data_IF_592685476878
#
_entry.id   IF_592685476878
#
_cell.length_a   1.000
_cell.length_b   1.000
_cell.length_c   1.000
_cell.angle_alpha   90.00
_cell.angle_beta   90.00
_cell.angle_gamma   90.00
#
_symmetry.space_group_name_H-M   'P 1'
#
loop_
_entity.id
_entity.type
_entity.pdbx_description
1 polymer ?
#
# COMPACT_ATOMS: atom_id res chain seq x y z
N UNK A 1 -4.75 -2.63 10.94
CA UNK A 1 -5.26 -2.53 9.55
C UNK A 1 -6.13 -3.24 8.94
N UNK A 2 -7.41 -2.99 8.64
CA UNK A 2 -8.38 -4.30 8.52
C UNK A 2 -8.24 -5.34 7.89
N UNK A 3 -8.44 -5.92 7.76
CA UNK A 3 -7.46 -7.36 7.25
C UNK A 3 -8.15 -7.11 5.66
N UNK A 4 -9.02 -6.16 5.25
CA UNK A 4 -9.37 -6.03 4.11
C UNK A 4 -8.58 -5.51 3.12
N UNK A 5 -7.70 -4.56 3.49
CA UNK A 5 -6.66 -3.84 3.45
C UNK A 5 -5.27 -4.36 2.81
N UNK A 6 -5.10 -5.25 3.71
CA UNK A 6 -4.36 -6.22 3.46
C UNK A 6 -4.50 -7.29 2.58
N UNK A 7 -5.76 -7.80 2.29
CA UNK A 7 -6.28 -8.66 1.13
C UNK A 7 -6.06 -8.28 -0.15
N UNK A 8 -6.29 -6.65 0.12
CA UNK A 8 -6.59 -6.10 -1.35
C UNK A 8 -4.90 -5.16 -1.42
N UNK A 9 -4.32 -5.52 -0.94
CA UNK A 9 -3.16 -4.75 -1.52
C UNK A 9 -2.04 -6.49 -1.93
N UNK A 10 -2.66 -7.68 -1.09
CA UNK A 10 -2.02 -8.56 -1.97
C UNK A 10 -2.35 -9.00 -2.97
N UNK A 11 -3.49 -8.55 -3.10
CA UNK A 11 -4.16 -8.85 -4.56
C UNK A 11 -3.82 -8.05 -5.62
N UNK A 12 -3.15 -7.00 -5.33
CA UNK A 12 -2.79 -5.57 -5.91
C UNK A 12 -1.96 -6.55 -7.08
N UNK A 13 -2.16 -5.85 -8.29
CA UNK A 13 -1.10 -6.24 -9.82
C UNK A 13 -0.52 -5.28 -9.76
N UNK A 14 1.00 -5.49 -9.88
CA UNK A 14 2.23 -4.58 -10.16
C UNK A 14 1.73 -3.53 -11.55
N UNK A 15 0.88 -3.83 -12.36
CA UNK A 15 0.21 -2.42 -13.60
C UNK A 15 -0.82 -1.86 -12.93
N UNK A 16 -1.37 -2.17 -11.51
CA UNK A 16 -2.32 -1.55 -10.98
C UNK A 16 -1.44 -0.27 -9.65
N UNK A 17 -0.64 -0.80 -9.07
CA UNK A 17 0.68 0.18 -8.33
C UNK A 17 0.46 1.60 -8.32
N UNK A 18 0.52 2.59 -10.14
CA UNK A 18 0.63 3.52 -10.76
C UNK A 18 -0.47 4.13 -9.98
N UNK A 19 -1.57 3.58 -10.24
CA UNK A 19 -3.30 4.34 -10.03
C UNK A 19 -3.24 4.17 -8.97
N UNK A 20 -3.35 3.19 -7.82
CA UNK A 20 -2.94 3.10 -6.34
C UNK A 20 -2.33 4.43 -5.44
N UNK A 21 -1.31 4.95 -6.47
CA UNK A 21 0.01 5.63 -5.84
C UNK A 21 -0.72 7.35 -6.45
N UNK A 22 -1.67 7.46 -7.53
CA UNK A 22 -2.46 8.38 -7.99
C UNK A 22 -3.22 8.74 -6.79
N UNK A 23 -4.30 8.19 -6.35
CA UNK A 23 -5.46 8.04 -5.37
C UNK A 23 -4.78 8.58 -3.91
N UNK A 24 -3.85 8.20 -3.92
CA UNK A 24 -3.03 8.33 -2.10
C UNK A 24 -1.88 10.00 -2.57
N UNK A 25 -1.42 10.32 -3.94
CA UNK A 25 -0.84 11.61 -4.16
C UNK A 25 -2.22 13.01 -3.85
N UNK A 26 -3.35 12.07 -4.81
CA UNK A 26 -4.45 12.94 -4.60
C UNK A 26 -5.38 13.22 -3.32
N UNK A 27 -4.97 11.83 -2.17
CA UNK A 27 -6.07 12.40 -0.94
C UNK A 27 -5.18 12.56 0.22
N UNK A 28 -3.61 12.99 -0.30
CA UNK A 28 -2.69 13.91 0.50
C UNK A 28 -1.87 14.95 -0.09
N UNK A 29 -2.20 15.29 -1.07
CA UNK A 29 -1.88 16.73 -1.82
C UNK A 29 -1.57 17.92 -0.78
N UNK A 30 -2.55 17.75 0.02
CA UNK A 30 -2.35 19.22 1.23
C UNK A 30 -1.48 18.91 2.54
N UNK A 31 -1.44 17.80 2.73
CA UNK A 31 -0.17 17.72 3.79
C UNK A 31 1.00 17.08 3.85
N UNK A 32 1.41 16.51 2.45
CA UNK A 32 2.88 15.64 2.16
C UNK A 32 3.15 16.14 0.82
N UNK A 33 2.45 16.75 -0.48
CA UNK A 33 2.81 17.96 -0.97
C UNK A 33 3.90 16.47 -2.06
N UNK A 34 3.31 15.04 -1.64
CA UNK A 34 4.55 14.33 -2.52
C UNK A 34 3.85 13.62 -4.08
N UNK A 35 4.07 13.36 -5.00
CA UNK A 35 3.66 13.19 -6.11
C UNK A 35 3.77 11.83 -6.06
N UNK A 36 2.86 11.23 -7.20
CA UNK A 36 2.76 9.98 -7.30
C UNK A 36 4.09 8.99 -7.36
N UNK A 37 4.65 9.78 -8.32
CA UNK A 37 6.47 9.01 -8.07
C UNK A 37 7.13 8.65 -6.61
N UNK A 38 6.85 9.44 -5.81
CA UNK A 38 7.05 9.22 -4.58
C UNK A 38 6.10 7.92 -3.78
N UNK A 39 4.89 7.78 -3.81
CA UNK A 39 4.11 6.92 -3.73
C UNK A 39 4.35 5.53 -4.63
N UNK A 40 4.19 5.36 -5.34
CA UNK A 40 4.96 3.92 -6.31
C UNK A 40 5.76 3.01 -5.73
N UNK A 41 7.17 3.48 -5.21
CA UNK A 41 7.80 2.47 -4.10
C UNK A 41 7.17 2.08 -3.23
N UNK A 42 6.44 3.01 -2.51
CA UNK A 42 5.68 3.05 -1.03
C UNK A 42 4.69 1.41 -1.33
N UNK A 43 3.77 1.68 -2.32
CA UNK A 43 2.29 0.47 -2.58
C UNK A 43 3.02 -0.44 -2.75
N UNK A 44 4.20 -0.39 -3.85
CA UNK A 44 4.99 -1.67 -4.19
C UNK A 44 5.56 -2.14 -3.10
N UNK A 45 6.15 -1.91 -2.53
CA UNK A 45 6.54 -2.75 -1.09
C UNK A 45 5.40 -2.86 -0.27
N UNK A 46 4.35 -2.38 0.26
CA UNK A 46 3.07 -2.45 1.27
C UNK A 46 2.28 -3.87 0.21
N UNK A 47 2.01 -3.95 -0.81
CA UNK A 47 1.70 -4.78 -1.76
C UNK A 47 2.78 -6.15 -1.60
N UNK A 48 4.10 -6.26 -1.65
CA UNK A 48 4.99 -7.18 -1.28
C UNK A 48 4.80 -7.89 -0.02
N UNK A 49 5.04 -7.30 1.04
CA UNK A 49 4.48 -7.59 2.05
C UNK A 49 3.30 -7.91 2.43
N UNK A 50 2.39 -7.19 1.80
CA UNK A 50 0.95 -7.99 1.65
C UNK A 50 0.75 -9.62 1.62
N UNK A 51 0.82 -9.39 0.07
CA UNK A 51 1.30 -10.95 -0.29
C UNK A 51 2.25 -11.98 0.36
N UNK A 52 3.34 -11.85 1.15
CA UNK A 52 3.77 -12.40 1.88
C UNK A 52 3.24 -12.47 3.57
N UNK A 53 2.52 -12.12 3.92
CA UNK A 53 1.56 -11.90 5.02
C UNK A 53 0.45 -12.87 4.84
N UNK A 54 -0.15 -13.08 3.31
CA UNK A 54 -1.17 -13.56 3.00
C UNK A 54 -0.75 -15.00 2.94
N UNK A 55 0.31 -15.52 2.10
CA UNK A 55 1.28 -16.79 1.71
C UNK A 55 1.07 -17.48 2.90
N UNK A 56 1.44 -16.45 3.91
CA UNK A 56 2.65 -17.50 5.12
C UNK A 56 1.37 -17.29 6.13
N UNK A 57 -0.24 -17.06 6.30
CA UNK A 57 -1.02 -16.71 6.82
C UNK A 57 -0.55 -16.02 8.19
N UNK A 58 -0.25 -15.10 8.24
CA UNK A 58 0.80 -13.81 8.85
C UNK A 58 -0.18 -12.90 8.83
N UNK A 59 -0.62 -11.98 10.18
CA UNK A 59 -1.69 -11.07 10.36
C UNK A 59 -0.46 -9.94 10.39
N UNK A 60 -0.96 -8.92 9.66
CA UNK A 60 -0.11 -8.06 9.71
C UNK A 60 -0.82 -7.04 10.97
N UNK A 61 0.34 -6.90 12.08
CA UNK A 61 -0.34 -6.10 13.45
C UNK A 61 0.24 -4.97 12.94
N UNK A 62 -0.79 -3.57 13.31
CA UNK A 62 -0.54 -1.75 12.94
C UNK A 62 1.00 -1.52 12.68
N UNK A 63 0.99 -1.13 12.08
CA UNK A 63 2.40 -0.16 11.79
C UNK A 63 1.55 1.48 12.73
N UNK A 64 1.26 1.05 13.65
CA UNK A 64 1.35 2.45 14.77
C UNK A 64 2.37 2.38 15.60
N UNK A 65 3.43 2.70 15.34
CA UNK A 65 4.62 3.04 15.47
C UNK A 65 5.53 4.02 14.55
N UNK A 66 4.73 5.22 14.19
CA UNK A 66 5.62 6.55 13.91
C UNK A 66 4.70 7.33 14.40
#
# INVERSE_FOLDING_TARGET
VPQDLVNALAMLKPNEVPALAAQFAEATAEELGWTVDDFIPIVSDLSALARRAFEKGKTMYLWNCL
#
